data_IF_374011913143
#
_entry.id   IF_374011913143
#
_cell.length_a   1.000
_cell.length_b   1.000
_cell.length_c   1.000
_cell.angle_alpha   90.00
_cell.angle_beta   90.00
_cell.angle_gamma   90.00
#
_symmetry.space_group_name_H-M   'P 1'
#
loop_
_entity.id
_entity.type
_entity.pdbx_description
1 polymer ?
#
# COMPACT_ATOMS: atom_id res chain seq x y z
N UNK A 1 -61.56 2.72 16.17
CA UNK A 1 -60.23 2.74 16.37
C UNK A 1 -58.99 2.36 15.62
N UNK A 2 -59.68 2.42 14.42
CA UNK A 2 -58.26 1.82 12.98
C UNK A 2 -58.34 2.59 12.11
N UNK A 3 -57.55 3.77 11.78
CA UNK A 3 -58.06 4.49 11.17
C UNK A 3 -56.60 6.23 11.19
N UNK A 4 -55.79 6.11 10.62
CA UNK A 4 -54.76 7.60 10.66
C UNK A 4 -53.10 6.77 11.25
N UNK A 5 -52.90 5.39 11.10
CA UNK A 5 -51.65 5.12 11.21
C UNK A 5 -50.62 5.90 9.42
N UNK A 6 -50.49 7.18 9.93
CA UNK A 6 -50.69 8.00 8.51
C UNK A 6 -49.38 6.78 7.84
N UNK A 7 -49.60 8.08 6.30
CA UNK A 7 -48.66 7.42 5.39
C UNK A 7 -47.53 8.43 5.53
N UNK A 8 -47.74 9.04 6.51
CA UNK A 8 -45.75 9.93 6.42
C UNK A 8 -45.30 9.76 7.67
N UNK A 9 -45.41 8.68 8.48
CA UNK A 9 -44.73 8.05 9.17
C UNK A 9 -43.45 7.69 8.24
N UNK A 10 -43.81 7.09 7.10
CA UNK A 10 -42.36 6.56 5.72
C UNK A 10 -42.25 7.44 4.60
N UNK A 11 -42.96 8.74 4.45
CA UNK A 11 -42.75 9.90 3.66
C UNK A 11 -41.83 10.92 4.56
N UNK A 12 -40.37 10.78 4.29
CA UNK A 12 -39.41 11.75 4.41
C UNK A 12 -38.64 11.81 5.80
N UNK A 13 -38.68 10.33 6.77
CA UNK A 13 -37.37 10.79 7.56
C UNK A 13 -36.15 10.62 7.19
N UNK A 14 -35.21 11.50 6.59
CA UNK A 14 -33.98 11.98 6.22
C UNK A 14 -33.42 10.61 7.06
N UNK A 15 -32.50 9.79 6.76
CA UNK A 15 -31.34 9.25 7.65
C UNK A 15 -30.65 10.40 8.33
N UNK A 16 -30.19 11.00 9.25
CA UNK A 16 -29.73 11.80 9.57
C UNK A 16 -28.50 11.58 10.44
N UNK A 17 -27.40 11.35 9.18
CA UNK A 17 -25.86 10.92 9.32
C UNK A 17 -25.13 11.32 10.70
N UNK A 18 -24.98 12.43 10.70
CA UNK A 18 -24.45 13.02 11.75
C UNK A 18 -25.39 12.73 12.84
N UNK A 19 -26.07 12.95 12.91
CA UNK A 19 -27.19 12.70 13.88
C UNK A 19 -26.57 11.06 14.64
N UNK A 20 -26.47 10.00 13.84
CA UNK A 20 -26.52 8.84 13.87
C UNK A 20 -24.73 8.62 14.29
N UNK A 21 -24.02 9.28 13.80
CA UNK A 21 -22.58 9.39 14.19
C UNK A 21 -22.45 10.14 15.73
N UNK A 22 -23.16 10.75 15.82
CA UNK A 22 -22.43 11.10 16.89
C UNK A 22 -23.27 10.98 18.31
N UNK A 23 -24.41 10.22 18.08
CA UNK A 23 -25.38 9.62 19.17
C UNK A 23 -25.18 8.39 18.95
N UNK A 24 -24.84 7.46 18.31
CA UNK A 24 -24.49 5.81 17.84
C UNK A 24 -23.31 5.52 17.76
N UNK A 25 -22.50 6.24 17.04
CA UNK A 25 -20.77 5.86 16.75
C UNK A 25 -20.32 6.08 17.42
N UNK A 26 -20.19 7.79 18.31
CA UNK A 26 -19.32 8.58 18.48
C UNK A 26 -18.97 7.70 20.32
N UNK A 27 -20.26 7.33 20.76
CA UNK A 27 -19.86 6.82 22.80
C UNK A 27 -19.05 5.83 22.29
N UNK A 28 -19.21 4.87 21.18
CA UNK A 28 -18.83 3.32 20.94
C UNK A 28 -16.90 3.45 20.55
N UNK A 29 -16.73 4.24 20.61
CA UNK A 29 -14.92 4.54 20.39
C UNK A 29 -14.50 4.00 21.36
N UNK A 30 -14.46 4.03 22.99
CA UNK A 30 -14.09 3.54 23.67
C UNK A 30 -14.81 1.89 24.59
N UNK A 31 -15.30 1.41 23.17
CA UNK A 31 -16.00 -0.45 23.43
C UNK A 31 -14.70 -0.76 23.27
N UNK A 32 -14.92 -2.44 23.81
CA UNK A 32 -14.11 -3.22 23.59
C UNK A 32 -13.36 -3.60 22.22
N UNK A 33 -12.91 -4.05 21.90
CA UNK A 33 -12.18 -4.37 20.21
C UNK A 33 -13.03 -4.42 19.59
N UNK A 34 -14.02 -5.71 19.38
CA UNK A 34 -14.89 -5.66 17.99
C UNK A 34 -15.85 -4.67 17.98
N UNK A 35 -16.60 -4.03 18.69
CA UNK A 35 -17.31 -2.95 18.31
C UNK A 35 -16.77 -1.60 18.25
N UNK A 36 -15.47 -1.37 18.43
CA UNK A 36 -15.01 -0.17 18.36
C UNK A 36 -14.46 -0.34 16.80
N UNK A 37 -14.12 -2.20 16.22
CA UNK A 37 -13.74 -1.96 15.10
C UNK A 37 -14.85 -1.97 13.69
N UNK A 38 -16.12 -2.19 14.58
CA UNK A 38 -17.29 -1.89 13.87
C UNK A 38 -17.60 -0.54 13.74
N UNK A 39 -17.24 0.40 14.70
CA UNK A 39 -17.49 2.19 14.85
C UNK A 39 -16.46 2.34 13.71
N UNK A 40 -15.25 2.05 13.58
CA UNK A 40 -14.21 2.65 12.70
C UNK A 40 -14.52 2.43 11.17
N UNK A 41 -15.19 1.19 10.81
CA UNK A 41 -15.21 0.55 9.59
C UNK A 41 -16.74 1.80 9.06
N UNK A 42 -17.75 1.53 10.05
CA UNK A 42 -18.84 2.23 9.65
C UNK A 42 -18.69 3.89 9.52
N UNK A 43 -17.75 4.63 10.31
CA UNK A 43 -17.95 6.00 10.31
C UNK A 43 -16.55 6.50 8.77
N UNK A 44 -15.81 5.41 8.86
CA UNK A 44 -15.19 5.53 7.75
C UNK A 44 -16.30 5.85 6.02
N UNK A 45 -17.23 4.99 6.21
CA UNK A 45 -18.21 4.80 4.99
C UNK A 45 -18.81 5.91 5.22
N UNK A 46 -19.38 6.71 6.18
CA UNK A 46 -20.07 7.84 5.77
C UNK A 46 -19.14 8.80 6.23
N UNK A 47 -17.93 9.18 6.34
CA UNK A 47 -17.56 9.88 6.02
C UNK A 47 -17.57 11.34 5.12
N UNK A 48 -17.47 10.53 3.79
CA UNK A 48 -17.89 11.21 2.83
C UNK A 48 -19.18 12.32 2.51
N UNK A 49 -20.08 12.23 3.34
CA UNK A 49 -21.02 13.00 3.52
C UNK A 49 -21.21 14.40 5.04
N UNK A 50 -20.28 13.47 6.18
CA UNK A 50 -20.05 13.71 7.22
C UNK A 50 -19.41 15.22 7.29
N UNK A 51 -19.54 16.35 8.29
CA UNK A 51 -18.40 17.50 8.54
C UNK A 51 -16.59 16.76 9.17
N UNK A 52 -16.07 17.93 8.71
CA UNK A 52 -14.62 17.38 9.35
C UNK A 52 -14.44 16.81 10.37
N UNK A 53 -14.65 18.02 11.18
CA UNK A 53 -14.86 18.14 12.65
C UNK A 53 -15.74 16.62 13.35
N UNK A 54 -16.89 16.39 12.83
CA UNK A 54 -16.88 14.78 13.09
C UNK A 54 -16.17 13.49 12.58
N UNK A 55 -15.76 13.87 11.73
CA UNK A 55 -14.73 12.68 11.31
C UNK A 55 -13.07 12.24 11.97
N UNK A 56 -12.53 13.62 13.00
CA UNK A 56 -11.55 13.54 13.76
C UNK A 56 -11.40 12.69 14.58
N UNK A 57 -12.43 12.43 15.44
CA UNK A 57 -12.21 11.44 16.79
C UNK A 57 -12.21 10.21 16.08
N UNK A 58 -12.56 10.01 14.68
CA UNK A 58 -12.25 8.60 14.24
C UNK A 58 -11.39 7.99 13.92
N UNK A 59 -10.67 9.28 13.00
CA UNK A 59 -9.41 8.80 11.99
C UNK A 59 -8.27 8.95 13.72
N UNK A 60 -8.86 9.65 14.19
CA UNK A 60 -7.69 9.77 15.59
C UNK A 60 -7.57 7.86 16.54
N UNK A 61 -8.92 7.61 16.76
CA UNK A 61 -8.94 6.66 17.17
C UNK A 61 -8.50 5.49 16.52
N UNK A 62 -8.49 5.08 15.10
CA UNK A 62 -8.29 4.76 14.07
C UNK A 62 -6.30 4.23 14.06
N UNK A 63 -5.91 5.90 14.23
CA UNK A 63 -4.74 5.61 13.96
C UNK A 63 -3.39 5.08 15.38
N UNK A 64 -4.65 5.22 16.22
CA UNK A 64 -3.99 5.03 17.98
C UNK A 64 -4.21 3.21 17.74
N UNK A 65 -5.52 2.49 17.27
CA UNK A 65 -5.46 1.61 16.92
C UNK A 65 -4.40 0.41 16.21
N UNK A 66 -3.80 1.51 15.16
CA UNK A 66 -2.41 0.93 14.69
C UNK A 66 -1.09 1.52 15.44
N UNK A 67 -1.15 2.20 16.31
CA UNK A 67 0.18 2.51 17.37
C UNK A 67 -0.15 1.88 18.32
N UNK A 68 -0.41 0.87 19.03
CA UNK A 68 -0.65 0.25 20.02
C UNK A 68 0.13 -0.80 19.79
N UNK A 69 0.90 -0.82 21.15
CA UNK A 69 2.17 -1.81 20.14
C UNK A 69 1.87 -3.46 21.25
N UNK A 70 0.44 -3.85 21.33
CA UNK A 70 -0.09 -4.92 21.41
C UNK A 70 -0.02 -6.16 20.57
N UNK A 71 0.69 -7.07 20.42
CA UNK A 71 1.24 -7.81 19.66
C UNK A 71 -0.24 -8.71 18.96
N UNK A 72 -1.34 -8.82 20.26
CA UNK A 72 -2.81 -9.53 20.36
C UNK A 72 -3.69 -8.36 19.65
N UNK A 73 -3.38 -7.26 18.81
CA UNK A 73 -4.09 -6.11 18.84
C UNK A 73 -3.89 -6.63 16.56
N UNK A 74 -3.70 -7.54 16.06
CA UNK A 74 -3.23 -7.66 14.62
C UNK A 74 -4.61 -7.47 13.85
N UNK A 75 -5.32 -8.44 14.30
CA UNK A 75 -6.54 -8.28 13.81
C UNK A 75 -7.18 -7.08 13.46
N UNK A 76 -7.26 -6.30 14.64
CA UNK A 76 -7.50 -4.59 14.92
C UNK A 76 -6.70 -4.14 14.15
N UNK A 77 -5.32 -4.50 14.26
CA UNK A 77 -4.57 -2.80 12.60
C UNK A 77 -5.02 -3.76 11.73
N UNK A 78 -5.50 -4.40 11.31
CA UNK A 78 -5.85 -4.48 10.13
C UNK A 78 -6.69 -4.44 9.87
N UNK A 79 -7.95 -3.92 10.68
CA UNK A 79 -9.18 -3.80 10.31
C UNK A 79 -9.29 -2.17 10.27
N UNK A 80 -8.08 -1.42 11.48
CA UNK A 80 -8.07 -0.24 11.27
C UNK A 80 -7.45 0.11 10.05
N UNK A 81 -6.17 -0.38 9.19
CA UNK A 81 -6.38 -0.44 8.26
C UNK A 81 -7.25 0.04 6.42
N UNK A 82 -7.74 -0.90 6.93
CA UNK A 82 -9.47 -1.10 6.32
C UNK A 82 -10.38 0.55 6.60
N UNK A 83 -10.05 0.27 7.93
CA UNK A 83 -11.40 1.86 7.99
C UNK A 83 -10.43 3.13 7.43
N UNK A 84 -9.27 3.55 7.92
CA UNK A 84 -8.11 4.20 7.39
C UNK A 84 -8.36 4.63 5.59
N UNK A 85 -8.29 3.67 5.07
CA UNK A 85 -8.58 3.89 3.43
C UNK A 85 -10.25 4.20 2.81
N UNK A 86 -10.97 3.82 3.91
CA UNK A 86 -11.85 4.21 3.43
C UNK A 86 -12.10 6.21 3.80
N UNK A 87 -11.12 6.33 4.90
CA UNK A 87 -10.69 7.59 4.85
C UNK A 87 -9.98 8.39 3.94
N UNK A 88 -9.21 7.73 3.19
CA UNK A 88 -8.13 8.53 2.31
C UNK A 88 -8.80 8.66 1.22
N UNK A 89 -10.07 7.68 0.89
CA UNK A 89 -11.09 8.10 -0.40
C UNK A 89 -11.83 9.20 -0.04
N UNK A 90 -12.80 9.44 1.02
CA UNK A 90 -13.58 10.21 1.40
C UNK A 90 -12.98 11.86 2.43
N UNK A 91 -11.57 11.68 2.96
CA UNK A 91 -11.19 12.85 3.49
C UNK A 91 -9.40 12.35 3.41
N UNK A 92 -8.90 13.08 2.10
CA UNK A 92 -7.60 12.94 1.97
C UNK A 92 -6.87 13.84 2.89
N UNK A 93 -7.58 14.99 2.92
CA UNK A 93 -7.21 16.04 3.66
C UNK A 93 -6.66 16.09 5.17
N UNK A 94 -7.82 15.13 5.61
CA UNK A 94 -7.77 15.07 6.75
C UNK A 94 -6.75 13.52 6.98
N UNK A 95 -6.76 12.64 6.44
CA UNK A 95 -5.83 11.41 6.71
C UNK A 95 -4.57 12.08 6.50
N UNK A 96 -4.30 12.70 5.89
CA UNK A 96 -2.87 13.53 5.40
C UNK A 96 -2.33 14.52 6.66
N UNK A 97 -2.65 14.62 7.60
CA UNK A 97 -2.52 15.02 9.07
C UNK A 97 -1.91 13.99 9.71
N UNK A 98 -2.83 12.70 9.98
CA UNK A 98 -2.05 11.30 10.40
C UNK A 98 -0.84 10.60 9.74
N UNK A 99 -0.86 10.73 8.96
CA UNK A 99 -0.14 9.99 8.16
C UNK A 99 1.30 9.87 8.35
N UNK A 100 1.84 10.47 9.13
CA UNK A 100 3.53 10.24 9.93
C UNK A 100 3.18 9.48 10.60
N UNK A 101 2.32 9.13 11.34
CA UNK A 101 1.75 8.39 12.08
C UNK A 101 1.37 7.25 11.64
N UNK A 102 0.76 7.13 11.22
CA UNK A 102 -0.04 5.84 10.47
C UNK A 102 1.12 5.17 9.76
N UNK A 103 1.89 5.38 8.18
CA UNK A 103 2.70 5.00 7.65
C UNK A 103 4.00 3.81 8.95
N UNK A 104 4.59 4.57 9.68
CA UNK A 104 5.22 3.71 10.19
C UNK A 104 4.92 2.53 11.05
N UNK A 105 3.42 2.46 11.53
CA UNK A 105 2.84 1.27 12.49
C UNK A 105 2.21 0.45 11.53
N UNK A 106 2.11 1.31 9.94
CA UNK A 106 1.44 -0.12 9.05
C UNK A 106 2.70 -0.73 8.54
N UNK A 107 4.08 -0.18 8.24
CA UNK A 107 5.15 -0.65 8.42
C UNK A 107 5.65 -1.48 9.22
N UNK A 108 5.32 -1.80 10.27
CA UNK A 108 5.68 -2.37 11.32
C UNK A 108 5.14 -3.62 11.87
N UNK A 109 3.75 -3.23 11.84
CA UNK A 109 2.75 -4.15 11.37
C UNK A 109 3.00 -5.31 9.99
N UNK A 110 3.43 -5.09 9.12
CA UNK A 110 3.77 -6.02 8.12
C UNK A 110 4.83 -6.52 8.42
N UNK A 111 5.80 -5.70 9.42
CA UNK A 111 7.43 -6.85 9.44
C UNK A 111 6.61 -7.95 10.54
N UNK A 112 6.05 -7.55 11.47
CA UNK A 112 5.94 -8.41 12.55
C UNK A 112 4.85 -9.55 12.08
N UNK A 113 4.20 -9.57 10.74
CA UNK A 113 3.08 -10.71 10.49
C UNK A 113 3.98 -11.29 9.78
N UNK A 114 4.77 -12.37 10.73
CA UNK A 114 5.60 -13.30 9.93
C UNK A 114 4.52 -14.71 9.18
N UNK A 115 3.33 -15.31 10.07
CA UNK A 115 3.18 -16.00 9.74
C UNK A 115 1.37 -15.65 9.32
N UNK A 116 0.96 -14.19 9.10
CA UNK A 116 0.08 -13.65 8.26
C UNK A 116 -0.46 -14.50 7.25
N UNK A 117 -1.89 -14.59 7.11
CA UNK A 117 -2.17 -14.97 5.58
C UNK A 117 -1.96 -14.08 4.28
N UNK A 118 -2.05 -14.46 3.01
CA UNK A 118 -2.16 -13.36 1.47
C UNK A 118 -2.92 -12.32 2.34
N UNK A 119 -4.44 -12.37 2.16
CA UNK A 119 -5.40 -11.41 2.60
C UNK A 119 -5.13 -10.46 3.47
N UNK A 120 -4.49 -10.80 4.57
CA UNK A 120 -3.78 -9.79 5.78
C UNK A 120 -3.20 -9.08 4.85
N UNK A 121 -1.89 -9.64 4.77
CA UNK A 121 -0.48 -8.84 4.34
C UNK A 121 -1.16 -8.04 2.89
N UNK A 122 -2.18 -7.99 1.93
CA UNK A 122 -2.77 -7.88 0.95
C UNK A 122 -3.49 -6.67 1.66
N UNK A 123 -4.38 -6.25 2.19
CA UNK A 123 -5.54 -5.45 2.90
C UNK A 123 -4.30 -4.37 3.54
N UNK A 124 -3.22 -5.13 3.93
CA UNK A 124 -2.73 -4.17 5.38
C UNK A 124 -1.56 -3.50 4.50
N UNK A 125 -1.00 -3.85 2.59
CA UNK A 125 -0.39 -3.01 1.59
C UNK A 125 -1.07 -2.33 0.80
N UNK A 126 -2.39 -3.08 0.94
CA UNK A 126 -3.79 -1.98 0.39
C UNK A 126 -3.93 -0.18 1.19
N UNK A 127 -4.18 -0.50 2.49
CA UNK A 127 -4.06 0.56 3.16
C UNK A 127 -2.78 1.12 3.42
N UNK A 128 -1.43 0.82 3.27
CA UNK A 128 -0.47 1.78 3.47
C UNK A 128 -0.39 2.26 1.72
N UNK A 129 -0.89 1.61 1.00
CA UNK A 129 -1.42 2.41 -0.61
C UNK A 129 -2.10 3.67 -0.71
N UNK A 130 -3.57 3.68 0.27
CA UNK A 130 -3.97 4.41 0.36
C UNK A 130 -3.81 5.51 0.89
N UNK A 131 -2.87 5.74 2.17
CA UNK A 131 -2.30 6.22 2.98
C UNK A 131 -1.56 7.18 2.54
N UNK A 132 -0.27 6.19 1.21
CA UNK A 132 0.45 7.12 0.63
C UNK A 132 0.19 7.67 -0.41
N UNK A 133 -1.03 7.51 -1.24
CA UNK A 133 -1.79 8.10 -1.51
C UNK A 133 -2.37 9.45 -1.52
N UNK A 134 -2.46 9.46 -0.56
CA UNK A 134 -2.96 11.05 0.00
C UNK A 134 -2.20 11.84 1.25
N UNK A 135 -0.98 11.10 1.19
CA UNK A 135 0.20 11.99 1.57
C UNK A 135 0.98 12.91 0.66
N UNK A 136 1.50 13.76 1.71
CA UNK A 136 2.42 14.89 0.85
C UNK A 136 3.71 14.43 0.13
N UNK A 137 3.97 14.74 -0.72
CA UNK A 137 5.26 14.23 -1.34
C UNK A 137 6.50 14.56 -0.39
N UNK A 138 6.72 15.67 0.53
CA UNK A 138 7.62 15.73 1.22
C UNK A 138 7.71 14.59 2.41
N UNK A 139 6.18 14.46 2.98
CA UNK A 139 6.57 13.25 4.06
C UNK A 139 7.05 11.61 2.86
N UNK A 140 6.54 11.32 2.18
CA UNK A 140 6.43 10.04 1.25
C UNK A 140 7.67 9.85 0.65
N UNK A 141 8.30 11.12 0.68
CA UNK A 141 10.11 11.15 0.31
C UNK A 141 11.13 10.79 1.66
N UNK A 142 10.31 11.06 3.02
CA UNK A 142 10.71 11.00 4.13
C UNK A 142 10.43 9.77 4.92
N UNK A 143 9.80 9.06 4.30
CA UNK A 143 9.15 7.38 4.53
C UNK A 143 9.72 6.51 3.96
N UNK A 144 9.50 6.37 2.49
CA UNK A 144 10.06 5.60 1.17
C UNK A 144 11.49 5.06 2.01
N UNK A 145 12.48 5.41 2.17
CA UNK A 145 13.86 4.47 2.74
C UNK A 145 13.07 3.26 3.23
N UNK A 146 12.29 3.64 4.30
CA UNK A 146 11.77 2.71 5.63
C UNK A 146 10.37 1.47 4.93
N UNK A 147 9.96 2.24 4.17
CA UNK A 147 8.50 1.34 3.40
C UNK A 147 9.22 0.24 1.97
N UNK A 148 10.48 0.87 1.36
CA UNK A 148 10.76 -0.01 0.65
C UNK A 148 11.43 -0.96 1.14
N UNK A 149 12.13 -0.91 2.26
CA UNK A 149 12.96 -1.74 3.18
C UNK A 149 12.04 -3.13 3.36
N UNK A 150 10.34 -2.40 3.84
CA UNK A 150 10.13 -3.09 4.64
C UNK A 150 8.90 -3.97 3.65
N UNK A 151 8.76 -3.89 1.97
CA UNK A 151 8.17 -4.41 0.52
C UNK A 151 9.54 -5.50 0.64
N UNK A 152 10.85 -4.98 0.55
CA UNK A 152 11.58 -5.86 -0.35
C UNK A 152 11.70 -7.06 0.96
N UNK A 153 11.79 -6.46 2.24
CA UNK A 153 11.15 -7.86 3.30
C UNK A 153 10.15 -8.96 3.37
N UNK A 154 8.57 -8.51 2.69
CA UNK A 154 7.97 -8.83 2.23
C UNK A 154 8.26 -9.74 1.16
N UNK A 155 8.59 -9.52 0.10
CA UNK A 155 8.86 -10.11 -0.93
C UNK A 155 10.10 -11.30 -0.83
N UNK A 156 10.88 -10.86 -0.06
CA UNK A 156 11.79 -12.00 0.70
C UNK A 156 10.60 -13.38 1.22
N UNK A 157 9.91 -13.24 2.14
CA UNK A 157 8.89 -14.19 2.58
C UNK A 157 8.21 -14.74 1.91
N UNK A 158 7.56 -13.83 0.76
CA UNK A 158 6.62 -14.43 0.18
C UNK A 158 6.69 -14.12 -1.49
N UNK A 159 7.78 -14.63 -1.86
CA UNK A 159 8.37 -14.64 -3.29
C UNK A 159 7.36 -15.28 -4.25
N UNK A 160 7.02 -16.38 -3.70
CA UNK A 160 5.96 -17.49 -4.42
C UNK A 160 4.90 -16.79 -4.69
N UNK A 161 4.00 -15.96 -3.74
CA UNK A 161 3.15 -15.59 -4.15
C UNK A 161 2.90 -14.36 -5.03
N UNK A 162 1.45 -14.66 -5.88
CA UNK A 162 2.15 -13.47 -7.20
C UNK A 162 0.84 -12.16 -6.80
N UNK A 163 -0.27 -12.25 -5.90
CA UNK A 163 -0.61 -11.28 -4.51
C UNK A 163 0.38 -10.59 -4.65
N UNK A 164 0.79 -11.01 -3.35
CA UNK A 164 1.96 -9.83 -2.73
C UNK A 164 2.66 -9.33 -3.40
N UNK A 165 3.42 -10.26 -4.26
CA UNK A 165 4.28 -9.69 -6.01
C UNK A 165 3.53 -8.23 -6.68
N UNK A 166 2.23 -8.87 -6.71
CA UNK A 166 1.69 -7.54 -7.70
C UNK A 166 1.37 -6.05 -6.85
N UNK A 167 1.38 -6.71 -5.36
CA UNK A 167 0.92 -5.47 -4.16
C UNK A 167 2.31 -4.80 -4.24
N UNK A 168 3.03 -5.56 -4.35
CA UNK A 168 4.40 -4.42 -4.28
C UNK A 168 5.12 -3.59 -4.76
N UNK A 169 4.92 -4.55 -6.23
CA UNK A 169 5.08 -3.28 -7.18
C UNK A 169 4.14 -2.42 -7.56
N UNK A 170 2.74 -2.63 -6.77
CA UNK A 170 1.73 -1.79 -7.19
C UNK A 170 2.49 -0.28 -6.46
N UNK A 171 2.35 -0.52 -4.92
CA UNK A 171 3.55 0.07 -4.50
C UNK A 171 4.72 1.11 -4.80
N UNK A 172 5.46 0.39 -5.19
CA UNK A 172 6.81 0.71 -5.87
C UNK A 172 6.42 1.67 -6.98
N UNK A 173 5.44 1.57 -7.98
CA UNK A 173 4.92 2.83 -8.55
C UNK A 173 4.33 3.86 -8.29
N UNK A 174 3.56 3.08 -6.97
CA UNK A 174 2.35 4.49 -6.54
C UNK A 174 4.18 5.71 -5.11
N UNK A 175 4.75 5.07 -4.79
CA UNK A 175 5.74 5.88 -3.95
C UNK A 175 6.75 6.94 -5.18
N UNK A 176 7.05 6.28 -6.19
CA UNK A 176 7.70 6.99 -7.30
C UNK A 176 6.61 8.16 -7.50
N UNK A 177 5.50 7.49 -8.25
CA UNK A 177 4.50 8.37 -8.36
C UNK A 177 4.01 9.87 -7.50
N UNK A 178 4.07 9.79 -6.50
CA UNK A 178 4.08 10.31 -5.40
C UNK A 178 5.22 11.35 -5.16
N UNK A 179 6.15 10.79 -4.97
CA UNK A 179 7.95 10.98 -4.70
C UNK A 179 8.42 11.74 -5.16
N UNK A 180 8.10 11.51 -6.98
CA UNK A 180 8.77 11.88 -7.88
C UNK A 180 10.07 11.52 -8.48
N UNK A 181 11.04 12.02 -9.07
CA UNK A 181 12.12 11.83 -9.51
C UNK A 181 13.43 11.76 -8.03
N UNK A 182 12.69 12.80 -7.14
CA UNK A 182 13.49 12.15 -5.85
C UNK A 182 13.84 10.93 -4.91
N UNK A 183 12.45 10.02 -4.69
CA UNK A 183 12.30 8.74 -4.72
C UNK A 183 13.05 7.86 -5.65
N UNK A 184 13.58 8.26 -6.72
CA UNK A 184 14.18 7.15 -7.99
C UNK A 184 15.91 6.65 -7.22
N UNK A 185 16.43 7.87 -7.08
CA UNK A 185 17.72 7.26 -6.42
C UNK A 185 17.96 6.49 -5.14
N UNK A 186 17.11 6.55 -4.43
CA UNK A 186 16.98 5.71 -2.97
C UNK A 186 16.73 4.69 -2.87
N UNK A 187 15.32 4.39 -3.98
CA UNK A 187 14.60 3.58 -4.09
C UNK A 187 16.07 2.43 -5.04
N UNK A 188 16.07 2.64 -5.90
CA UNK A 188 17.04 2.18 -6.80
C UNK A 188 18.62 1.11 -6.14
N UNK A 189 18.72 2.08 -5.23
CA UNK A 189 20.08 1.59 -4.46
C UNK A 189 19.86 0.84 -3.70
N UNK A 190 18.27 0.48 -2.84
CA UNK A 190 18.08 -0.25 -1.85
C UNK A 190 17.27 -1.59 -3.29
N UNK A 191 16.66 -1.45 -4.37
CA UNK A 191 15.64 -2.26 -4.46
C UNK A 191 16.71 -3.20 -5.91
N UNK A 192 17.26 -2.67 -6.54
CA UNK A 192 17.96 -3.22 -7.58
C UNK A 192 18.91 -4.58 -7.13
N UNK A 193 19.98 -4.20 -5.97
CA UNK A 193 20.61 -5.11 -5.82
C UNK A 193 20.09 -6.26 -5.55
N UNK A 194 18.70 -6.53 -4.74
CA UNK A 194 18.22 -7.38 -4.41
C UNK A 194 17.13 -8.08 -5.46
N UNK A 195 16.88 -7.09 -6.44
CA UNK A 195 16.28 -7.97 -7.38
C UNK A 195 17.20 -8.48 -8.82
N UNK A 196 18.07 -8.07 -8.94
CA UNK A 196 19.63 -8.11 -9.50
C UNK A 196 19.57 -9.58 -9.15
N UNK A 197 20.39 -9.38 -7.90
CA UNK A 197 20.89 -11.05 -7.16
C UNK A 197 19.42 -11.87 -7.14
N UNK A 198 18.54 -11.70 -7.28
CA UNK A 198 17.42 -12.82 -7.55
C UNK A 198 17.50 -13.15 -9.30
N UNK A 199 17.48 -12.50 -9.80
CA UNK A 199 17.99 -12.62 -11.57
C UNK A 199 19.11 -13.20 -12.05
N UNK A 200 20.37 -13.08 -10.73
CA UNK A 200 21.25 -13.68 -11.28
C UNK A 200 21.31 -15.26 -10.88
N UNK A 201 20.92 -15.45 -9.92
CA UNK A 201 20.51 -16.59 -9.04
C UNK A 201 20.13 -17.89 -9.71
N UNK A 202 20.75 -17.99 -11.17
CA UNK A 202 20.58 -18.95 -11.94
C UNK A 202 21.28 -19.98 -12.23
N UNK A 203 20.27 -21.28 -11.44
CA UNK A 203 20.35 -22.61 -11.67
C UNK A 203 19.49 -23.41 -11.82
N UNK A 204 19.27 -24.57 -12.55
CA UNK A 204 17.72 -25.13 -12.96
C UNK A 204 17.49 -25.86 -11.17
N UNK A 205 18.52 -26.01 -10.53
CA UNK A 205 18.17 -26.82 -9.74
C UNK A 205 17.50 -26.18 -8.05
N UNK A 206 17.92 -24.88 -8.33
CA UNK A 206 17.62 -23.54 -7.14
C UNK A 206 16.24 -23.24 -6.80
N UNK A 207 15.67 -23.66 -5.54
CA UNK A 207 14.07 -23.22 -5.01
C UNK A 207 14.12 -21.57 -6.18
N UNK A 208 15.18 -20.81 -5.89
CA UNK A 208 14.73 -19.31 -6.59
C UNK A 208 15.23 -18.96 -7.78
N UNK A 209 15.17 -20.17 -8.81
CA UNK A 209 14.69 -19.90 -9.78
C UNK A 209 13.13 -19.58 -10.41
N UNK A 210 12.53 -19.96 -9.78
CA UNK A 210 10.98 -19.63 -9.76
C UNK A 210 10.88 -18.36 -9.58
N UNK A 211 11.77 -17.48 -8.55
CA UNK A 211 11.95 -16.27 -8.03
C UNK A 211 12.25 -14.78 -9.12
N UNK A 212 12.85 -15.65 -10.41
CA UNK A 212 13.31 -14.76 -11.29
C UNK A 212 12.12 -13.94 -12.29
N UNK A 213 11.15 -14.90 -12.80
CA UNK A 213 10.36 -13.88 -13.56
C UNK A 213 9.35 -13.26 -12.78
N UNK A 214 9.22 -13.11 -11.58
CA UNK A 214 8.71 -12.31 -10.16
C UNK A 214 9.74 -10.71 -10.20
N UNK A 215 10.80 -11.08 -9.94
CA UNK A 215 11.89 -10.48 -10.36
C UNK A 215 12.20 -9.52 -11.61
N UNK A 216 12.47 -10.03 -12.59
CA UNK A 216 11.66 -9.09 -13.95
C UNK A 216 10.75 -8.23 -14.00
N UNK A 217 9.21 -9.09 -13.65
CA UNK A 217 8.32 -8.19 -13.58
C UNK A 217 8.70 -6.71 -12.62
N UNK A 218 8.88 -6.89 -11.75
CA UNK A 218 9.31 -5.72 -10.80
C UNK A 218 10.33 -4.35 -11.53
N UNK A 219 11.37 -5.01 -11.96
CA UNK A 219 12.17 -4.51 -12.65
C UNK A 219 11.55 -3.93 -13.33
N UNK A 220 10.80 -4.63 -14.86
CA UNK A 220 10.33 -4.11 -15.55
C UNK A 220 9.61 -2.81 -15.27
N UNK A 221 8.66 -2.80 -14.14
CA UNK A 221 7.80 -1.57 -13.65
C UNK A 221 8.51 -0.55 -13.09
N UNK A 222 9.48 -1.07 -12.40
CA UNK A 222 10.43 -0.08 -11.85
C UNK A 222 10.43 0.71 -12.50
N UNK A 223 11.41 0.44 -13.94
CA UNK A 223 11.97 1.09 -14.81
C UNK A 223 11.28 2.21 -15.65
N UNK A 224 9.54 1.45 -15.93
CA UNK A 224 8.73 1.97 -16.40
C UNK A 224 8.06 3.32 -15.59
N UNK A 225 8.14 3.01 -14.17
CA UNK A 225 7.31 4.21 -13.29
C UNK A 225 8.60 4.95 -13.44
N UNK A 226 9.86 4.84 -13.91
CA UNK A 226 11.23 5.84 -13.94
C UNK A 226 10.88 6.59 -15.07
N UNK A 227 10.85 6.02 -15.43
CA UNK A 227 10.78 7.01 -16.84
C UNK A 227 9.12 7.48 -16.82
N UNK A 228 8.53 7.23 -16.60
CA UNK A 228 6.99 7.86 -16.46
C UNK A 228 7.11 9.38 -15.39
N UNK A 229 7.92 9.19 -14.16
CA UNK A 229 8.48 10.05 -13.12
C UNK A 229 9.47 11.28 -13.70
N UNK A 230 10.06 10.94 -14.90
CA UNK A 230 11.44 11.95 -15.60
C UNK A 230 10.23 12.41 -16.07
N UNK A 231 9.22 11.97 -17.29
CA UNK A 231 8.46 13.02 -18.26
C UNK A 231 7.52 14.52 -17.59
N UNK A 232 7.12 14.01 -16.47
CA UNK A 232 6.50 14.88 -15.15
C UNK A 232 7.56 16.23 -14.78
N UNK A 233 9.45 15.54 -14.77
CA UNK A 233 10.36 16.63 -13.75
C UNK A 233 10.50 17.70 -15.41
N UNK A 234 10.67 17.56 -16.47
CA UNK A 234 11.31 17.35 -17.84
C UNK A 234 12.85 17.22 -17.59
N UNK A 235 13.47 17.29 -18.87
CA UNK A 235 14.81 17.20 -19.52
C UNK A 235 15.83 16.49 -18.15
N UNK A 236 15.84 16.87 -17.09
CA UNK A 236 17.03 16.89 -16.43
C UNK A 236 17.20 15.23 -15.60
N UNK A 237 17.69 14.53 -15.66
CA UNK A 237 17.64 13.35 -14.81
C UNK A 237 19.27 12.00 -15.30
N UNK A 238 20.03 12.14 -15.36
CA UNK A 238 21.51 11.23 -15.38
C UNK A 238 20.52 9.89 -14.83
N UNK A 239 19.64 9.74 -13.53
CA UNK A 239 19.31 8.70 -12.58
C UNK A 239 18.80 7.65 -13.49
N UNK A 240 18.03 7.94 -14.03
CA UNK A 240 17.19 7.04 -14.72
C UNK A 240 17.77 6.82 -16.31
N UNK A 241 18.89 7.16 -16.46
CA UNK A 241 20.00 6.38 -17.44
C UNK A 241 20.81 5.33 -16.67
N UNK A 242 21.47 5.74 -15.79
CA UNK A 242 21.79 4.87 -14.07
C UNK A 242 21.28 3.84 -14.21
N UNK A 243 19.46 3.48 -13.42
CA UNK A 243 18.80 2.64 -13.54
C UNK A 243 19.22 1.70 -14.75
N UNK A 244 18.96 2.19 -16.40
CA UNK A 244 18.72 1.53 -17.60
C UNK A 244 19.92 0.86 -17.40
N UNK A 245 21.08 1.58 -17.37
CA UNK A 245 22.84 0.93 -17.94
C UNK A 245 23.16 -0.36 -16.46
N UNK A 246 22.46 0.08 -15.40
CA UNK A 246 22.74 -0.99 -14.28
C UNK A 246 21.63 -2.65 -14.45
N UNK A 247 20.83 -1.84 -14.93
CA UNK A 247 19.58 -3.34 -14.90
C UNK A 247 20.02 -3.91 -16.29
N UNK A 248 19.49 -3.49 -17.93
CA UNK A 248 20.21 -3.92 -19.07
C UNK A 248 21.15 -4.79 -19.32
N UNK A 249 22.55 -5.46 -18.53
CA UNK A 249 22.94 -6.00 -18.71
C UNK A 249 22.73 -7.79 -17.88
N UNK A 250 21.86 -7.30 -16.98
CA UNK A 250 21.10 -8.14 -16.10
C UNK A 250 20.16 -9.26 -16.26
N UNK A 251 19.08 -8.06 -17.05
CA UNK A 251 18.05 -9.16 -17.73
C UNK A 251 18.61 -9.68 -18.95
N UNK A 252 19.85 -9.21 -20.24
CA UNK A 252 20.32 -10.17 -21.00
C UNK A 252 20.81 -11.19 -20.36
N UNK A 253 21.78 -10.93 -19.35
CA UNK A 253 22.20 -12.22 -18.85
C UNK A 253 21.29 -13.04 -18.64
N UNK A 254 20.09 -12.73 -17.91
CA UNK A 254 18.93 -13.43 -17.73
C UNK A 254 18.52 -14.54 -18.77
N UNK A 255 18.59 -13.81 -20.23
CA UNK A 255 17.67 -14.65 -21.19
C UNK A 255 18.43 -15.37 -21.71
N UNK A 256 19.69 -15.25 -21.44
CA UNK A 256 21.16 -16.03 -22.01
C UNK A 256 21.28 -17.42 -20.91
N UNK A 257 20.64 -17.13 -20.27
CA UNK A 257 21.39 -18.36 -19.20
C UNK A 257 20.02 -19.38 -18.99
N UNK A 258 18.95 -19.02 -19.25
CA UNK A 258 17.76 -19.42 -19.28
C UNK A 258 17.23 -20.38 -20.52
N UNK A 259 16.26 -21.98 -19.71
CA UNK A 259 15.96 -22.61 -20.93
C UNK A 259 14.10 -22.50 -20.20
N UNK A 260 14.10 -21.54 -19.92
CA UNK A 260 12.82 -21.70 -19.27
C UNK A 260 11.64 -20.76 -19.80
N UNK A 261 10.63 -21.15 -20.63
CA UNK A 261 10.05 -20.28 -21.30
C UNK A 261 9.31 -18.89 -20.46
N UNK A 262 8.61 -18.74 -19.11
CA UNK A 262 8.49 -18.16 -18.55
C UNK A 262 9.24 -16.54 -18.73
N UNK A 263 10.88 -16.93 -17.85
CA UNK A 263 11.96 -16.40 -17.73
C UNK A 263 12.25 -15.88 -18.84
N UNK A 264 12.40 -16.29 -20.34
CA UNK A 264 12.52 -15.84 -21.43
C UNK A 264 11.15 -14.91 -21.21
N UNK A 265 10.46 -15.04 -21.60
CA UNK A 265 9.43 -14.09 -21.99
C UNK A 265 8.53 -12.75 -20.91
N UNK A 266 8.92 -12.84 -19.46
CA UNK A 266 9.50 -12.02 -18.46
C UNK A 266 10.65 -10.98 -19.00
N UNK A 267 11.85 -11.34 -19.11
CA UNK A 267 13.03 -11.10 -19.69
C UNK A 267 13.04 -9.75 -20.85
N UNK A 268 12.44 -10.78 -22.05
CA UNK A 268 11.90 -9.79 -23.01
C UNK A 268 10.89 -8.90 -22.93
N UNK A 269 9.96 -8.76 -21.94
CA UNK A 269 9.09 -7.64 -22.00
C UNK A 269 9.35 -6.85 -20.79
N UNK A 270 10.75 -7.08 -19.98
CA UNK A 270 11.44 -6.53 -19.60
C UNK A 270 12.06 -5.33 -20.41
N UNK A 271 12.81 -5.86 -21.33
CA UNK A 271 13.31 -5.66 -22.71
C UNK A 271 12.66 -4.59 -23.55
N UNK A 272 11.51 -4.84 -23.82
CA UNK A 272 10.89 -3.71 -24.62
C UNK A 272 10.44 -2.73 -23.55
N UNK A 273 10.70 -2.44 -22.50
CA UNK A 273 10.35 -1.45 -21.47
C UNK A 273 11.69 -0.69 -21.34
N UNK A 274 12.99 -1.19 -21.53
CA UNK A 274 14.27 -0.45 -21.44
C UNK A 274 14.63 0.29 -22.53
#
# INVERSE_FOLDING_TARGET
LVGALSKDLIASSAFEEEAYTMNVLLPHLVSPNFLKLRVLSCSGRLSSSLPLEVCVPFVEATVEVLNDPSPESYSMKIAACRALSSFCIARPDLVKKYASKAIPSICNTLVQQRDASTEMIHVTILGLNDVIRASDVELVVGVEPDVTRTLIAIWHRKFGDMTITSDIRDMFRVLLRVGGGRSVAGMSERLLPTLMTAVNATGEDSPIAAVVPTALSIIQEFVQAVKLARGEEGAGGGEGEMVLKTVLPCVIGAVERSTGSSVVEAASDALACI
#
